data_IF_981031926110
#
_entry.id   IF_981031926110
#
_cell.length_a   1.000
_cell.length_b   1.000
_cell.length_c   1.000
_cell.angle_alpha   90.00
_cell.angle_beta   90.00
_cell.angle_gamma   90.00
#
_symmetry.space_group_name_H-M   'P 1'
#
loop_
_entity.id
_entity.type
_entity.pdbx_description
1 polymer ?
#
# COMPACT_ATOMS: atom_id res chain seq x y z
N UNK A 1 54.32 -15.29 38.53
CA UNK A 1 54.20 -15.37 37.18
C UNK A 1 53.22 -14.65 36.68
N UNK A 2 54.56 -13.40 35.82
CA UNK A 2 53.48 -12.98 35.32
C UNK A 2 53.34 -12.83 34.01
N UNK A 3 51.58 -13.17 33.52
CA UNK A 3 51.08 -13.35 31.98
C UNK A 3 51.33 -11.86 31.83
N UNK A 4 51.46 -11.63 30.46
CA UNK A 4 51.60 -11.02 29.49
C UNK A 4 50.77 -10.05 28.89
N UNK A 5 51.10 -8.81 28.47
CA UNK A 5 49.32 -8.00 29.07
C UNK A 5 48.69 -8.47 27.20
N UNK A 6 49.70 -9.20 26.58
CA UNK A 6 49.25 -9.71 25.38
C UNK A 6 47.67 -10.65 25.59
N UNK A 7 48.19 -11.34 26.52
CA UNK A 7 47.49 -12.77 26.83
C UNK A 7 45.96 -11.94 27.30
N UNK A 8 45.96 -11.40 28.39
CA UNK A 8 44.80 -10.48 28.82
C UNK A 8 43.72 -10.09 27.88
N UNK A 9 44.25 -9.37 27.09
CA UNK A 9 43.27 -8.66 26.11
C UNK A 9 42.50 -9.58 25.14
N UNK A 10 43.38 -10.57 25.22
CA UNK A 10 42.77 -11.71 23.95
C UNK A 10 42.01 -12.59 24.84
N UNK A 11 41.56 -13.14 26.00
CA UNK A 11 40.77 -13.77 26.95
C UNK A 11 39.52 -12.75 27.16
N UNK A 12 39.58 -11.48 27.63
CA UNK A 12 38.79 -10.63 27.70
C UNK A 12 37.66 -10.43 26.23
N UNK A 13 38.53 -10.85 24.97
CA UNK A 13 37.60 -10.40 23.71
C UNK A 13 37.13 -11.56 23.50
N UNK A 14 37.14 -13.11 23.90
CA UNK A 14 36.69 -14.06 23.87
C UNK A 14 35.98 -14.12 24.79
N UNK A 15 35.78 -13.95 26.03
CA UNK A 15 34.85 -13.45 27.22
C UNK A 15 33.40 -12.74 26.63
N UNK A 16 33.27 -11.67 25.95
CA UNK A 16 32.79 -11.36 25.37
C UNK A 16 32.45 -11.44 24.05
N UNK A 17 33.06 -12.47 23.35
CA UNK A 17 31.84 -12.92 21.89
C UNK A 17 31.10 -13.67 22.51
N UNK A 18 31.55 -14.33 23.24
CA UNK A 18 31.07 -16.11 24.35
C UNK A 18 29.62 -15.80 25.01
N UNK A 19 30.11 -14.71 25.76
CA UNK A 19 28.79 -14.27 26.66
C UNK A 19 27.06 -13.47 25.53
N UNK A 20 28.12 -12.51 24.39
CA UNK A 20 26.68 -12.20 23.54
C UNK A 20 26.16 -13.37 22.83
N UNK A 21 27.04 -14.49 22.30
CA UNK A 21 26.12 -15.07 21.62
C UNK A 21 25.10 -16.24 22.18
N UNK A 22 25.78 -16.65 23.26
CA UNK A 22 24.85 -17.10 24.56
C UNK A 22 23.43 -16.56 25.05
N UNK A 23 23.34 -15.26 25.01
CA UNK A 23 22.31 -14.82 25.11
C UNK A 23 21.41 -14.31 24.15
N UNK A 24 21.79 -14.14 23.05
CA UNK A 24 21.23 -14.35 21.45
C UNK A 24 20.36 -15.85 21.35
N UNK A 25 21.04 -16.62 21.70
CA UNK A 25 20.70 -18.23 21.74
C UNK A 25 19.77 -18.30 22.88
N UNK A 26 19.76 -17.82 23.94
CA UNK A 26 18.66 -17.87 24.85
C UNK A 26 17.45 -17.14 24.79
N UNK A 27 17.92 -16.04 23.77
CA UNK A 27 16.51 -15.18 23.28
C UNK A 27 15.41 -16.17 22.00
N UNK A 28 16.64 -17.05 21.43
CA UNK A 28 15.78 -17.82 20.08
C UNK A 28 15.22 -18.29 20.74
N UNK A 29 15.71 -19.12 22.32
CA UNK A 29 15.13 -20.65 22.59
C UNK A 29 13.44 -20.11 23.19
N UNK A 30 13.45 -18.95 23.67
CA UNK A 30 11.98 -18.57 24.46
C UNK A 30 11.64 -18.15 23.10
N UNK A 31 11.97 -17.26 22.17
CA UNK A 31 10.90 -17.85 20.92
C UNK A 31 9.79 -18.85 20.61
N UNK A 32 10.88 -19.98 20.23
CA UNK A 32 10.35 -21.14 19.92
C UNK A 32 9.70 -21.36 20.42
N UNK A 33 9.58 -21.71 22.12
CA UNK A 33 8.84 -22.39 22.99
C UNK A 33 7.27 -21.24 22.98
N UNK A 34 6.63 -20.12 22.63
CA UNK A 34 5.65 -19.40 22.14
C UNK A 34 4.44 -20.13 21.43
N UNK A 35 5.05 -20.63 20.55
CA UNK A 35 3.94 -21.00 19.23
C UNK A 35 3.23 -22.19 19.54
N UNK A 36 3.07 -22.91 21.01
CA UNK A 36 2.13 -24.39 20.89
C UNK A 36 1.29 -24.26 21.76
N UNK A 37 -0.08 -23.60 21.17
CA UNK A 37 -0.84 -23.70 21.70
C UNK A 37 -2.43 -22.99 20.73
N UNK A 38 -3.01 -23.82 20.37
CA UNK A 38 -4.18 -24.30 19.96
C UNK A 38 -5.53 -22.60 19.34
N UNK A 39 -6.02 -23.81 18.02
CA UNK A 39 -7.69 -23.93 18.25
C UNK A 39 -8.16 -24.24 17.24
N UNK A 40 -8.98 -25.52 17.49
CA UNK A 40 -9.50 -26.22 16.64
C UNK A 40 -10.30 -25.89 15.41
N UNK A 41 -10.45 -26.00 14.17
CA UNK A 41 -11.34 -25.34 12.75
C UNK A 41 -12.45 -25.89 12.97
N UNK A 42 -13.88 -25.26 13.45
CA UNK A 42 -15.16 -25.58 13.21
C UNK A 42 -14.89 -25.08 11.90
N UNK A 43 -16.26 -26.85 11.93
CA UNK A 43 -16.60 -26.59 10.26
C UNK A 43 -18.14 -25.74 9.99
N UNK A 44 -18.31 -25.03 9.06
CA UNK A 44 -19.61 -24.16 8.97
C UNK A 44 -20.32 -24.97 8.51
N UNK A 45 -21.58 -25.32 9.12
CA UNK A 45 -22.83 -26.33 8.73
C UNK A 45 -23.65 -25.25 7.93
N UNK A 46 -24.10 -25.63 6.52
CA UNK A 46 -24.56 -25.18 5.69
C UNK A 46 -26.32 -24.93 6.13
N UNK A 47 -26.95 -24.03 6.31
CA UNK A 47 -28.10 -23.63 6.73
C UNK A 47 -28.69 -23.60 4.63
N UNK A 48 -30.11 -23.98 4.44
CA UNK A 48 -30.45 -23.51 3.54
C UNK A 48 -31.42 -22.58 3.10
N UNK A 49 -30.97 -21.89 2.57
CA UNK A 49 -32.17 -20.23 2.67
C UNK A 49 -33.41 -20.75 1.29
N UNK A 50 -34.49 -20.71 2.63
CA UNK A 50 -36.02 -21.14 1.85
C UNK A 50 -36.14 -19.84 0.53
N UNK A 51 -36.69 -19.84 -0.46
CA UNK A 51 -37.36 -19.26 -1.34
C UNK A 51 -38.57 -18.62 -0.85
N UNK A 52 -38.82 -17.48 -0.66
CA UNK A 52 -39.64 -16.70 -0.67
C UNK A 52 -40.44 -16.19 -1.91
N UNK A 53 -41.83 -16.00 -2.27
CA UNK A 53 -42.19 -15.70 -3.36
C UNK A 53 -42.11 -13.90 -3.51
N UNK A 54 -41.77 -13.43 -4.65
CA UNK A 54 -41.63 -11.91 -4.46
C UNK A 54 -42.78 -11.27 -5.01
N UNK A 55 -43.45 -10.70 -4.62
CA UNK A 55 -44.35 -9.59 -5.19
C UNK A 55 -44.42 -8.91 -6.40
N UNK A 56 -45.40 -8.69 -6.99
CA UNK A 56 -45.07 -8.32 -8.41
C UNK A 56 -45.50 -7.14 -8.33
N UNK A 57 -44.69 -5.80 -7.95
CA UNK A 57 -45.21 -4.27 -7.95
C UNK A 57 -45.69 -4.08 -9.00
N UNK A 58 -46.83 -3.19 -9.56
CA UNK A 58 -47.26 -2.67 -10.60
C UNK A 58 -46.38 -1.34 -10.79
N UNK A 59 -46.11 -0.60 -11.46
CA UNK A 59 -45.32 0.60 -11.63
C UNK A 59 -45.73 1.67 -12.31
N UNK A 60 -47.08 2.46 -12.13
CA UNK A 60 -47.68 3.72 -13.21
C UNK A 60 -46.71 4.26 -12.87
N UNK A 61 -46.45 4.10 -14.43
CA UNK A 61 -45.55 5.31 -15.07
C UNK A 61 -45.70 7.39 -14.92
N UNK A 62 -45.60 7.81 -14.04
CA UNK A 62 -45.61 9.29 -14.15
C UNK A 62 -44.79 9.89 -15.58
N UNK A 63 -45.19 10.86 -15.75
CA UNK A 63 -44.08 11.56 -17.13
C UNK A 63 -43.28 11.88 -16.35
N UNK A 64 -42.24 11.12 -17.12
CA UNK A 64 -40.91 12.26 -16.81
C UNK A 64 -40.60 13.62 -16.80
N UNK A 65 -41.23 14.42 -16.43
CA UNK A 65 -39.87 16.31 -16.71
C UNK A 65 -38.82 15.78 -16.80
N UNK A 66 -38.29 15.96 -17.91
CA UNK A 66 -36.72 15.90 -17.93
C UNK A 66 -35.96 17.00 -17.42
N UNK A 67 -35.46 16.51 -16.35
CA UNK A 67 -34.70 17.32 -15.46
C UNK A 67 -33.50 17.59 -16.16
N UNK A 68 -32.59 18.77 -17.27
CA UNK A 68 -31.18 18.53 -18.13
C UNK A 68 -30.46 17.45 -16.56
N UNK A 69 -30.00 16.34 -16.85
CA UNK A 69 -28.88 15.54 -16.22
C UNK A 69 -28.02 16.61 -16.78
N UNK A 70 -26.68 17.30 -15.79
CA UNK A 70 -25.65 17.37 -16.27
C UNK A 70 -24.60 16.86 -16.45
N UNK A 71 -24.56 15.95 -17.28
CA UNK A 71 -23.73 15.20 -17.86
C UNK A 71 -22.16 15.77 -17.95
N UNK A 72 -21.80 15.85 -16.18
CA UNK A 72 -20.10 16.05 -16.34
C UNK A 72 -19.20 15.10 -16.95
N UNK A 73 -19.53 14.57 -17.93
CA UNK A 73 -18.48 14.16 -18.99
C UNK A 73 -17.51 15.08 -18.98
N UNK A 74 -16.48 15.10 -17.97
CA UNK A 74 -15.13 15.56 -18.32
C UNK A 74 -14.20 14.46 -18.94
N UNK A 75 -14.27 15.01 -19.79
CA UNK A 75 -13.63 14.17 -21.27
C UNK A 75 -11.88 14.74 -20.82
N UNK A 76 -11.56 14.21 -19.46
CA UNK A 76 -9.93 14.57 -19.45
C UNK A 76 -8.81 13.80 -19.85
N UNK A 77 -9.13 14.15 -21.50
CA UNK A 77 -7.59 13.96 -22.09
C UNK A 77 -6.20 13.54 -21.29
N UNK A 78 -5.77 12.85 -21.28
CA UNK A 78 -4.43 12.44 -20.98
C UNK A 78 -3.70 13.87 -20.91
N UNK A 79 -3.22 14.89 -19.90
CA UNK A 79 -3.15 15.74 -20.28
C UNK A 79 -0.96 15.56 -20.30
N UNK A 80 -0.38 15.90 -21.49
CA UNK A 80 1.20 15.86 -21.79
C UNK A 80 1.71 16.27 -20.48
N UNK A 81 1.39 16.99 -20.06
CA UNK A 81 2.08 17.81 -18.61
C UNK A 81 2.16 16.48 -17.42
N UNK A 82 0.80 16.03 -17.57
CA UNK A 82 0.70 14.53 -16.35
C UNK A 82 1.64 13.29 -16.61
N UNK A 83 2.36 13.33 -18.15
CA UNK A 83 2.87 12.66 -18.74
C UNK A 83 4.54 12.93 -18.30
N UNK A 84 4.60 14.51 -17.94
CA UNK A 84 6.26 14.86 -17.16
C UNK A 84 6.62 14.98 -15.86
N UNK A 85 4.90 14.69 -14.94
CA UNK A 85 5.08 14.97 -13.40
C UNK A 85 5.29 13.82 -12.76
N UNK A 86 5.10 12.29 -13.54
CA UNK A 86 4.49 11.20 -12.90
C UNK A 86 6.07 10.60 -12.06
N UNK A 87 7.22 11.50 -12.32
CA UNK A 87 8.60 10.89 -11.73
C UNK A 87 7.88 11.69 -9.99
N UNK A 88 7.57 12.81 -10.35
CA UNK A 88 7.12 13.88 -9.04
C UNK A 88 6.80 13.42 -8.12
N UNK A 89 5.25 12.68 -8.28
CA UNK A 89 4.42 11.44 -7.80
C UNK A 89 4.95 10.42 -7.42
N UNK A 90 5.84 9.81 -7.63
CA UNK A 90 6.70 8.30 -7.80
C UNK A 90 7.27 8.59 -6.75
N UNK A 91 8.22 9.59 -6.46
CA UNK A 91 9.12 9.86 -5.79
C UNK A 91 8.42 10.21 -4.23
N UNK A 92 6.95 11.14 -4.35
CA UNK A 92 6.83 11.54 -3.52
C UNK A 92 5.83 10.49 -2.57
N UNK A 93 5.55 9.24 -3.10
CA UNK A 93 4.70 7.91 -2.62
C UNK A 93 6.13 6.92 -2.03
N UNK A 94 6.92 6.74 -3.36
CA UNK A 94 8.11 6.07 -2.74
C UNK A 94 8.50 6.61 -0.99
N UNK A 95 9.04 8.14 -1.01
CA UNK A 95 9.67 8.41 0.38
C UNK A 95 8.46 8.07 1.71
N UNK A 96 7.20 8.11 1.11
CA UNK A 96 6.39 8.22 2.55
C UNK A 96 5.95 6.81 2.66
N UNK A 97 5.96 5.89 1.99
CA UNK A 97 5.19 4.33 1.99
C UNK A 97 6.92 3.18 2.19
N UNK A 98 7.98 3.61 1.85
CA UNK A 98 9.14 2.96 2.18
C UNK A 98 10.17 3.59 2.58
N UNK A 99 9.82 4.76 3.45
CA UNK A 99 10.64 5.52 4.34
C UNK A 99 12.06 5.28 4.48
N UNK A 100 12.04 3.64 5.06
CA UNK A 100 13.80 3.34 5.60
C UNK A 100 14.20 2.47 4.16
N UNK A 101 14.24 2.33 3.16
CA UNK A 101 14.70 2.47 1.71
C UNK A 101 15.20 3.74 0.70
N UNK A 102 15.83 3.34 0.10
CA UNK A 102 16.53 3.93 -0.78
C UNK A 102 15.62 4.63 -2.17
N UNK A 103 15.43 5.71 -2.29
CA UNK A 103 14.31 5.98 -3.32
C UNK A 103 14.43 5.77 -4.43
N UNK A 104 16.06 5.53 -5.17
CA UNK A 104 16.57 5.08 -6.33
C UNK A 104 16.28 3.55 -6.18
N UNK A 105 15.79 2.67 -5.57
CA UNK A 105 15.57 1.62 -5.47
C UNK A 105 14.28 1.11 -5.50
N UNK A 106 13.43 2.21 -5.20
CA UNK A 106 11.73 2.24 -4.79
C UNK A 106 10.87 2.48 -6.42
N UNK A 107 9.97 1.53 -6.86
CA UNK A 107 8.99 2.16 -7.77
C UNK A 107 7.78 1.91 -7.28
N UNK A 108 7.29 2.95 -7.67
CA UNK A 108 5.54 2.85 -6.96
C UNK A 108 4.17 2.68 -8.56
N UNK A 109 3.37 2.51 -8.37
CA UNK A 109 1.88 1.72 -8.91
C UNK A 109 0.80 2.67 -8.33
N UNK A 110 0.38 3.37 -9.01
CA UNK A 110 -1.16 3.86 -8.37
C UNK A 110 -2.05 3.86 -9.19
N UNK A 111 -3.17 4.18 -8.34
CA UNK A 111 -4.93 3.83 -9.20
C UNK A 111 -5.18 4.90 -8.55
N UNK A 112 -5.81 6.36 -9.38
CA UNK A 112 -6.80 7.17 -8.79
C UNK A 112 -7.95 7.16 -8.59
N UNK A 113 -8.71 7.34 -7.30
CA UNK A 113 -9.24 7.09 -6.45
C UNK A 113 -10.47 8.00 -6.56
N UNK A 114 -10.36 9.32 -6.52
CA UNK A 114 -11.15 10.53 -6.81
C UNK A 114 -9.92 11.86 -6.58
N UNK A 115 -10.82 13.11 -6.53
CA UNK A 115 -10.01 14.55 -6.44
C UNK A 115 -11.06 15.26 -5.45
N UNK A 116 -10.33 16.19 -4.97
CA UNK A 116 -11.15 17.29 -3.97
C UNK A 116 -10.22 18.17 -4.26
N UNK A 117 -10.39 19.27 -5.03
CA UNK A 117 -9.48 20.95 -5.21
C UNK A 117 -7.93 20.12 -4.98
N UNK A 118 -7.42 20.40 -4.32
CA UNK A 118 -6.02 20.01 -4.21
C UNK A 118 -5.24 18.96 -3.64
N UNK A 119 -6.14 18.43 -3.48
CA UNK A 119 -6.21 16.30 -2.63
C UNK A 119 -6.53 15.54 -3.80
N UNK A 120 -5.64 14.65 -4.26
CA UNK A 120 -5.58 13.24 -4.94
C UNK A 120 -5.69 12.13 -4.00
N UNK A 121 -7.02 11.42 -4.04
CA UNK A 121 -7.14 10.43 -3.65
C UNK A 121 -6.54 9.42 -4.45
N UNK A 122 -5.40 8.59 -4.21
CA UNK A 122 -4.80 7.42 -4.51
C UNK A 122 -5.12 6.02 -3.87
N UNK A 123 -4.86 4.80 -4.84
CA UNK A 123 -4.14 3.47 -3.92
C UNK A 123 -3.14 3.08 -4.37
N UNK A 124 -1.86 3.09 -3.72
CA UNK A 124 -0.77 2.91 -3.90
C UNK A 124 0.00 1.65 -3.80
N UNK A 125 0.90 1.23 -4.79
CA UNK A 125 1.23 0.12 -4.39
C UNK A 125 3.00 0.52 -4.90
N UNK A 126 3.62 0.37 -3.60
CA UNK A 126 5.26 0.64 -3.55
C UNK A 126 6.26 -1.04 -3.31
N UNK A 127 7.04 -0.77 -4.40
CA UNK A 127 8.00 -2.26 -3.89
C UNK A 127 9.24 -1.77 -4.63
N UNK A 128 10.32 -1.63 -3.45
CA UNK A 128 11.84 -2.08 -2.88
C UNK A 128 12.95 -2.68 -3.64
N UNK A 129 13.70 -2.91 -4.63
CA UNK A 129 14.36 -3.89 -4.50
C UNK A 129 14.77 -5.22 -3.44
N UNK A 130 14.87 -6.00 -3.63
CA UNK A 130 15.29 -7.22 -2.16
C UNK A 130 16.50 -6.74 -2.09
N UNK A 131 17.16 -6.85 -0.88
CA UNK A 131 18.65 -6.56 -0.35
C UNK A 131 19.61 -7.94 -0.73
N UNK A 132 20.52 -6.79 -0.94
CA UNK A 132 21.60 -7.57 -2.13
C UNK A 132 22.51 -8.94 -1.13
N UNK A 133 22.03 -9.89 -2.32
CA UNK A 133 21.91 -11.74 -2.35
C UNK A 133 20.66 -12.26 -1.51
N UNK A 134 19.86 -11.51 -1.69
CA UNK A 134 18.37 -11.91 -0.80
C UNK A 134 17.25 -12.24 -2.24
N UNK A 135 16.66 -13.21 -1.85
CA UNK A 135 15.71 -13.35 -2.68
C UNK A 135 14.56 -12.68 -3.16
N UNK A 136 13.54 -12.22 -4.13
CA UNK A 136 12.57 -11.34 -4.28
C UNK A 136 11.43 -11.36 -3.06
N UNK A 137 11.28 -12.56 -2.71
CA UNK A 137 10.23 -12.44 -1.49
C UNK A 137 10.68 -11.56 -0.29
N UNK A 138 12.21 -11.56 -0.13
CA UNK A 138 12.59 -10.23 0.65
C UNK A 138 12.48 -8.59 0.22
N UNK A 139 11.61 -7.96 -0.97
CA UNK A 139 11.81 -7.17 -1.33
C UNK A 139 10.59 -6.33 -0.44
N UNK A 140 10.92 -4.97 -0.10
CA UNK A 140 9.65 -4.38 0.60
C UNK A 140 9.08 -4.07 -0.33
N UNK A 141 7.44 -4.26 0.26
CA UNK A 141 6.03 -3.43 -0.04
C UNK A 141 5.35 -3.39 0.45
N UNK A 142 4.50 -1.94 -0.09
CA UNK A 142 3.39 -1.45 0.79
C UNK A 142 2.64 -1.13 -0.30
N UNK A 143 1.26 -1.58 0.09
CA UNK A 143 -0.12 -1.10 -0.30
C UNK A 143 -0.99 -0.64 0.60
N UNK A 144 -1.02 0.35 0.66
CA UNK A 144 -2.31 1.32 0.75
C UNK A 144 -3.02 2.47 0.00
N UNK A 145 -3.93 2.90 0.55
CA UNK A 145 -4.71 4.10 -0.08
C UNK A 145 -3.40 5.50 0.41
N UNK A 146 -3.56 6.57 -0.07
CA UNK A 146 -3.34 7.95 0.00
C UNK A 146 -3.84 8.82 -0.12
N UNK A 147 -3.60 9.87 0.24
CA UNK A 147 -3.74 11.30 0.00
C UNK A 147 -2.49 12.44 -0.76
N UNK A 148 -2.24 12.84 -2.00
CA UNK A 148 -1.37 13.81 -2.28
C UNK A 148 -1.92 14.78 -2.66
N UNK A 149 -1.49 15.72 -1.61
CA UNK A 149 -1.50 16.92 -1.91
C UNK A 149 -0.97 17.72 -2.10
N UNK A 150 -1.34 18.81 -3.17
CA UNK A 150 -0.74 19.66 -4.33
C UNK A 150 -0.67 21.03 -4.03
N UNK A 151 -0.12 21.45 -4.17
CA UNK A 151 0.08 23.15 -4.40
C UNK A 151 -0.84 23.73 -5.78
N UNK A 152 -0.70 25.06 -5.96
CA UNK A 152 -1.74 25.66 -6.99
C UNK A 152 -1.11 25.58 -7.83
N UNK A 153 0.24 25.07 -8.50
CA UNK A 153 0.82 25.04 -9.42
C UNK A 153 0.76 23.61 -9.90
N UNK A 154 -0.04 22.64 -9.34
CA UNK A 154 -0.38 21.29 -9.11
C UNK A 154 1.14 20.72 -9.01
N UNK A 155 2.39 21.27 -8.16
CA UNK A 155 3.42 20.67 -7.85
C UNK A 155 2.95 19.32 -6.13
N UNK A 156 3.67 18.72 -6.29
CA UNK A 156 3.16 17.99 -5.30
C UNK A 156 4.23 18.15 -3.80
N UNK A 157 3.31 18.59 -3.33
CA UNK A 157 3.58 19.32 -1.74
C UNK A 157 3.86 18.38 -0.35
N UNK A 158 2.64 16.81 -0.26
CA UNK A 158 3.52 15.91 0.51
C UNK A 158 2.15 14.67 0.32
N UNK A 159 2.20 13.81 0.87
CA UNK A 159 1.56 12.69 0.48
C UNK A 159 1.39 12.07 2.60
N UNK A 160 0.06 12.00 2.48
CA UNK A 160 -0.57 11.30 3.58
C UNK A 160 -1.30 10.16 3.84
N UNK A 161 -0.76 9.31 4.67
CA UNK A 161 -1.22 8.33 4.50
C UNK A 161 -2.12 8.07 6.00
N UNK A 162 -3.16 7.28 5.98
CA UNK A 162 -4.53 6.86 7.34
C UNK A 162 -3.04 6.12 8.28
N UNK A 163 -3.52 6.80 9.37
CA UNK A 163 -2.75 6.46 11.07
C UNK A 163 -2.24 4.54 10.64
N UNK A 164 -1.11 4.42 10.85
CA UNK A 164 -0.35 3.06 10.76
C UNK A 164 -1.57 2.19 11.23
N UNK A 165 -1.14 0.88 10.73
CA UNK A 165 -1.95 -0.55 11.00
C UNK A 165 -2.03 -0.27 12.25
N UNK A 166 -3.60 -1.37 12.53
CA UNK A 166 -3.77 -1.71 13.80
C UNK A 166 -5.53 -1.83 13.69
N UNK A 167 -5.83 -1.94 15.38
CA UNK A 167 -7.68 -1.73 15.09
C UNK A 167 -8.18 -0.12 14.18
N UNK A 168 -7.07 0.97 14.34
CA UNK A 168 -7.68 1.92 14.32
C UNK A 168 -7.72 2.28 12.99
N UNK A 169 -7.22 1.40 11.91
CA UNK A 169 -6.84 1.44 10.32
C UNK A 169 -8.19 2.05 10.08
N UNK A 170 -9.07 1.35 10.14
CA UNK A 170 -10.41 1.92 9.43
C UNK A 170 -10.68 3.15 9.99
N UNK A 171 -10.57 4.03 11.29
CA UNK A 171 -10.76 5.07 11.42
C UNK A 171 -10.58 6.25 10.96
N UNK A 172 -8.87 5.60 10.75
CA UNK A 172 -7.81 6.73 9.95
C UNK A 172 -8.47 6.83 8.36
N UNK A 173 -8.66 5.61 7.71
CA UNK A 173 -9.26 5.52 6.88
C UNK A 173 -10.83 7.11 6.72
N UNK A 174 -11.44 6.45 7.33
CA UNK A 174 -12.89 7.81 7.59
C UNK A 174 -12.65 9.32 7.98
N UNK A 175 -11.51 9.19 8.73
CA UNK A 175 -11.31 10.62 9.06
C UNK A 175 -10.62 11.17 7.69
N UNK A 176 -9.79 11.12 6.51
CA UNK A 176 -9.02 11.16 5.57
C UNK A 176 -9.71 11.19 4.30
N UNK A 177 -10.64 10.60 4.18
CA UNK A 177 -10.61 10.01 2.53
C UNK A 177 -12.44 10.22 2.89
N UNK A 178 -13.39 11.15 1.45
CA UNK A 178 -14.66 11.14 1.43
C UNK A 178 -14.71 10.00 1.41
N UNK A 179 -16.52 10.21 1.50
CA UNK A 179 -17.18 8.68 1.40
C UNK A 179 -17.40 8.04 0.26
N UNK A 180 -17.44 8.89 -0.92
CA UNK A 180 -17.68 8.14 -2.08
C UNK A 180 -15.75 6.95 -2.42
N UNK A 181 -15.04 8.20 -2.31
CA UNK A 181 -13.43 7.09 -1.98
C UNK A 181 -14.00 5.73 -1.13
N UNK A 182 -13.75 6.05 -0.03
CA UNK A 182 -14.02 5.33 0.67
C UNK A 182 -14.85 4.06 0.31
N UNK A 183 -15.63 4.09 -0.48
CA UNK A 183 -16.60 3.09 -1.04
C UNK A 183 -15.54 2.24 -2.03
N UNK A 184 -14.77 2.94 -2.57
CA UNK A 184 -14.37 2.58 -3.74
C UNK A 184 -12.96 1.87 -2.95
N UNK A 185 -12.72 1.98 -2.38
CA UNK A 185 -11.00 1.51 -1.28
C UNK A 185 -12.04 0.10 -1.19
N UNK A 186 -13.23 0.12 -0.38
CA UNK A 186 -13.80 -1.12 0.03
C UNK A 186 -14.35 -2.01 -0.98
N UNK A 187 -14.95 -1.50 -1.98
CA UNK A 187 -14.90 -2.55 -3.07
C UNK A 187 -13.74 -3.42 -3.54
N UNK A 188 -12.71 -3.50 -3.34
CA UNK A 188 -11.49 -3.54 -3.71
C UNK A 188 -11.65 -3.96 -5.77
N UNK A 189 -12.16 -2.92 -5.80
CA UNK A 189 -12.03 -2.85 -7.57
C UNK A 189 -10.62 -2.37 -8.52
N UNK A 190 -9.86 -2.30 -7.17
CA UNK A 190 -8.52 -1.74 -7.85
C UNK A 190 -7.53 -2.83 -8.33
N UNK A 191 -6.99 -2.40 -9.61
CA UNK A 191 -5.61 -3.67 -9.94
C UNK A 191 -4.77 -3.63 -9.58
N UNK A 192 -4.61 -4.09 -7.94
CA UNK A 192 -3.38 -4.10 -6.99
C UNK A 192 -2.25 -5.25 -8.25
N UNK A 193 -2.80 -6.25 -8.30
CA UNK A 193 -2.16 -7.25 -9.08
C UNK A 193 -1.30 -7.08 -9.88
N UNK A 194 -2.05 -5.90 -11.37
CA UNK A 194 -1.64 -5.59 -11.87
C UNK A 194 -0.74 -4.42 -12.46
N UNK A 195 -0.93 -3.75 -10.96
CA UNK A 195 0.18 -3.06 -10.51
C UNK A 195 1.51 -3.50 -9.99
N UNK A 196 1.47 -4.35 -8.84
CA UNK A 196 2.37 -4.67 -8.48
C UNK A 196 3.44 -5.74 -9.32
N UNK A 197 2.55 -6.51 -10.58
CA UNK A 197 3.64 -7.16 -11.51
C UNK A 197 4.13 -5.99 -12.82
N UNK A 198 3.52 -4.73 -12.83
CA UNK A 198 4.03 -3.92 -13.70
C UNK A 198 5.14 -3.49 -13.34
N UNK A 199 4.92 -3.01 -11.80
CA UNK A 199 6.57 -2.39 -11.10
C UNK A 199 7.67 -3.45 -11.06
N UNK A 200 7.29 -4.62 -10.69
CA UNK A 200 8.56 -5.77 -11.09
C UNK A 200 8.76 -5.69 -12.70
N UNK A 201 8.46 -5.71 -13.68
CA UNK A 201 8.68 -4.88 -15.01
C UNK A 201 9.37 -4.12 -14.94
N UNK A 202 9.03 -3.11 -14.39
CA UNK A 202 9.74 -1.69 -14.75
C UNK A 202 11.20 -2.11 -14.07
N UNK A 203 11.68 -2.94 -13.01
CA UNK A 203 12.69 -2.93 -12.40
C UNK A 203 13.67 -3.07 -13.60
N UNK A 204 13.37 -4.37 -14.15
CA UNK A 204 14.33 -4.71 -15.90
C UNK A 204 14.00 -3.72 -17.03
N UNK A 205 12.68 -3.07 -17.00
CA UNK A 205 12.75 -2.54 -18.34
C UNK A 205 12.23 -0.84 -17.30
N UNK A 206 12.94 0.31 -17.38
CA UNK A 206 12.59 1.85 -16.41
C UNK A 206 11.98 2.34 -17.55
N UNK A 207 10.53 2.75 -16.81
CA UNK A 207 9.30 3.04 -17.83
C UNK A 207 8.55 3.77 -17.10
N UNK A 208 7.44 4.54 -17.28
CA UNK A 208 6.76 5.24 -16.68
C UNK A 208 5.56 4.36 -15.97
N UNK A 209 4.86 4.64 -14.60
CA UNK A 209 3.71 3.71 -14.22
C UNK A 209 2.63 3.12 -15.06
N UNK A 210 1.99 2.14 -14.63
CA UNK A 210 0.60 2.07 -15.67
C UNK A 210 -0.59 3.27 -15.79
N UNK A 211 -0.85 4.06 -15.09
CA UNK A 211 -1.40 5.19 -14.85
C UNK A 211 -1.13 5.86 -16.50
N UNK A 212 0.47 6.00 -16.33
CA UNK A 212 0.96 6.92 -17.62
C UNK A 212 0.75 6.19 -18.93
N UNK A 213 1.07 4.48 -18.93
CA UNK A 213 0.81 4.13 -20.25
C UNK A 213 -0.82 3.51 -20.66
N UNK A 214 -1.77 3.45 -19.92
CA UNK A 214 -3.01 3.64 -19.48
C UNK A 214 -3.82 4.92 -20.16
N UNK A 215 -3.30 5.85 -20.21
CA UNK A 215 -3.70 7.19 -20.47
C UNK A 215 -5.02 6.95 -19.35
N UNK A 216 -5.12 6.78 -17.95
CA UNK A 216 -6.01 6.57 -17.47
C UNK A 216 -6.88 8.35 -17.39
N UNK A 217 -7.83 8.75 -17.63
CA UNK A 217 -8.07 10.09 -17.07
C UNK A 217 -8.07 10.72 -15.68
N UNK A 218 -7.23 11.29 -15.56
CA UNK A 218 -6.61 11.79 -14.18
C UNK A 218 -7.85 13.12 -14.21
N UNK A 219 -8.42 13.20 -12.83
CA UNK A 219 -9.32 14.05 -12.11
C UNK A 219 -8.42 15.06 -12.45
#
# INVERSE_FOLDING_TARGET
>A
MKLSNKTKATLETLLVIGLNGFIVLLILALVLTACSSNQASQTPTATQAVLAPFPTETYTSLPATVSPSLTFQVAITANPEQLAKWQEYERALASRLLFLHPLEEILCEWEILGQSGLEVYVWAVCLGLPPKGRSELYAPIASVPAVIHLGLDGSVQSVELPRDGGRDYGEGIRDIFPVDVRERISKRSIGIVAMADHAKLRRKNPGPPLIVLLATPQP
#
